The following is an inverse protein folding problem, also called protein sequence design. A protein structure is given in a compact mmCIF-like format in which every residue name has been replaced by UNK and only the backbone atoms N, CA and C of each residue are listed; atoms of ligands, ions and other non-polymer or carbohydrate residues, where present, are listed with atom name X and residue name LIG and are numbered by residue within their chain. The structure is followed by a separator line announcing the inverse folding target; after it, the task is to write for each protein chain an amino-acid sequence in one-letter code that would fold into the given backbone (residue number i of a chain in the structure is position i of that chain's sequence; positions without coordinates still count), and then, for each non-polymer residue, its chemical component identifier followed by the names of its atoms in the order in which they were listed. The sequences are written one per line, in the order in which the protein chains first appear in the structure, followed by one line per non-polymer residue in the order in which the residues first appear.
data_IF_797790312277
#
_entry.id   IF_797790312277
#
_cell.length_a   1.000
_cell.length_b   1.000
_cell.length_c   1.000
_cell.angle_alpha   90.00
_cell.angle_beta   90.00
_cell.angle_gamma   90.00
#
_symmetry.space_group_name_H-M   'P 1'
#
loop_
_entity.id
_entity.type
_entity.pdbx_description
1 polymer ?
#
# COMPACT_ATOMS: atom_id res chain seq x y z
N UNK A 1 10.80 -20.68 -18.08
CA UNK A 1 9.95 -20.26 -18.46
C UNK A 1 8.95 -18.98 -17.59
N UNK A 2 9.34 -17.39 -18.22
CA UNK A 2 8.69 -16.23 -18.12
C UNK A 2 7.37 -16.57 -18.79
N UNK A 3 6.01 -16.20 -17.68
CA UNK A 3 4.82 -15.90 -18.14
C UNK A 3 4.55 -14.35 -18.24
N UNK A 4 3.77 -14.05 -19.19
CA UNK A 4 3.41 -12.67 -19.30
C UNK A 4 2.62 -12.37 -18.50
N UNK A 5 2.37 -10.94 -18.52
CA UNK A 5 1.27 -10.16 -17.83
C UNK A 5 0.03 -10.86 -17.34
N UNK A 6 -0.52 -11.52 -19.20
CA UNK A 6 -1.91 -12.11 -19.56
C UNK A 6 -1.78 -13.60 -19.00
N UNK A 7 -0.98 -13.52 -17.57
CA UNK A 7 -1.01 -15.13 -16.67
C UNK A 7 -1.34 -15.12 -15.32
N UNK A 8 -1.62 -13.30 -15.00
CA UNK A 8 -1.50 -12.44 -13.98
C UNK A 8 -2.40 -13.82 -12.79
N UNK A 9 -2.81 -13.87 -12.12
CA UNK A 9 -3.80 -14.77 -11.03
C UNK A 9 -4.78 -13.66 -11.32
N UNK A 10 -6.18 -13.99 -11.23
CA UNK A 10 -7.45 -12.88 -11.11
C UNK A 10 -7.87 -12.97 -9.85
N UNK A 11 -6.82 -13.22 -8.64
CA UNK A 11 -6.94 -12.77 -7.63
C UNK A 11 -6.13 -10.78 -7.50
N UNK A 12 -5.23 -10.82 -8.75
CA UNK A 12 -5.14 -9.29 -8.72
C UNK A 12 -6.05 -8.68 -9.66
N UNK A 13 -6.64 -7.13 -9.10
CA UNK A 13 -7.19 -6.57 -9.81
C UNK A 13 -7.12 -6.05 -10.74
N UNK A 14 -8.16 -6.41 -11.91
CA UNK A 14 -7.79 -6.17 -13.42
C UNK A 14 -7.07 -4.75 -13.61
N UNK A 15 -7.31 -3.97 -13.30
CA UNK A 15 -7.26 -2.35 -13.47
C UNK A 15 -6.10 -2.13 -13.42
N UNK A 16 -4.99 -2.61 -11.83
CA UNK A 16 -3.94 -2.55 -11.57
C UNK A 16 -3.01 -3.45 -12.32
N UNK A 17 -3.33 -4.73 -12.82
CA UNK A 17 -2.78 -5.60 -14.04
C UNK A 17 -2.15 -4.85 -15.00
N UNK A 18 -3.33 -3.73 -15.55
CA UNK A 18 -3.36 -2.66 -17.14
C UNK A 18 -2.61 -1.91 -16.63
N UNK A 19 -2.62 -1.12 -15.46
CA UNK A 19 -1.42 0.19 -15.14
C UNK A 19 -0.09 -0.81 -15.16
N UNK A 20 0.26 -1.86 -14.36
CA UNK A 20 1.50 -2.44 -14.08
C UNK A 20 2.19 -3.04 -15.15
N UNK A 21 1.65 -3.64 -16.18
CA UNK A 21 2.00 -4.14 -17.19
C UNK A 21 2.12 -3.14 -18.14
N UNK A 22 1.95 -1.73 -18.61
CA UNK A 22 3.24 -0.84 -19.39
C UNK A 22 4.34 -0.77 -18.41
N UNK A 23 4.99 -1.40 -17.74
CA UNK A 23 6.13 -0.87 -17.22
C UNK A 23 7.06 -2.23 -16.63
N UNK A 24 6.10 -3.34 -16.53
CA UNK A 24 6.40 -4.66 -15.41
C UNK A 24 6.06 -5.57 -16.68
N UNK A 25 6.40 -6.67 -17.59
CA UNK A 25 5.19 -7.55 -18.17
C UNK A 25 5.65 -8.81 -17.60
N UNK A 26 5.79 -8.59 -16.95
CA UNK A 26 6.25 -10.61 -16.10
C UNK A 26 5.40 -10.56 -15.18
N UNK A 27 4.39 -11.29 -15.05
CA UNK A 27 3.46 -11.81 -13.98
C UNK A 27 3.90 -11.72 -12.65
N UNK A 28 5.16 -12.40 -11.96
CA UNK A 28 5.25 -12.88 -10.69
C UNK A 28 5.98 -10.87 -10.71
N UNK A 29 6.30 -10.47 -10.81
CA UNK A 29 6.36 -9.20 -10.84
C UNK A 29 5.28 -8.31 -10.75
N UNK A 30 4.07 -8.41 -11.23
CA UNK A 30 2.76 -7.87 -10.88
C UNK A 30 2.09 -8.26 -9.73
N UNK A 31 2.22 -9.52 -9.66
CA UNK A 31 1.87 -10.76 -8.05
C UNK A 31 2.49 -9.61 -7.21
N UNK A 32 3.74 -9.46 -7.22
CA UNK A 32 4.71 -8.73 -6.13
C UNK A 32 4.28 -8.01 -5.43
N UNK A 33 4.14 -6.92 -6.20
CA UNK A 33 3.42 -5.50 -6.40
C UNK A 33 2.03 -5.67 -5.27
N UNK A 34 1.50 -6.29 -6.11
CA UNK A 34 0.29 -7.02 -5.48
C UNK A 34 -0.01 -7.22 -4.20
N UNK A 35 1.08 -8.50 -3.66
CA UNK A 35 0.97 -9.06 -2.58
C UNK A 35 1.65 -8.03 -1.15
N UNK A 36 2.60 -6.94 -1.93
CA UNK A 36 2.95 -5.85 -0.97
C UNK A 36 1.79 -5.10 -0.56
N UNK A 37 0.66 -4.82 -1.55
CA UNK A 37 -0.28 -4.04 -1.38
C UNK A 37 -1.17 -5.03 -0.02
N UNK A 38 -1.54 -5.98 0.08
CA UNK A 38 -1.92 -7.19 0.74
C UNK A 38 -1.53 -6.65 2.11
N UNK A 39 -0.23 -7.33 2.21
CA UNK A 39 0.69 -7.41 3.37
C UNK A 39 0.29 -5.77 3.90
N UNK A 40 0.30 -4.53 3.04
CA UNK A 40 0.68 -2.97 3.97
C UNK A 40 -0.85 -3.24 4.29
N UNK A 41 -1.92 -3.52 3.71
CA UNK A 41 -3.39 -3.39 3.71
C UNK A 41 -3.66 -4.13 4.80
N UNK A 42 -3.52 -5.28 4.94
CA UNK A 42 -3.34 -6.20 6.33
C UNK A 42 -2.99 -5.28 7.59
N UNK A 43 -1.51 -4.65 7.77
CA UNK A 43 -1.10 -4.13 9.00
C UNK A 43 -1.73 -2.77 9.41
N UNK A 44 -2.40 -2.20 8.41
CA UNK A 44 -3.69 -1.22 8.97
C UNK A 44 -5.02 -1.43 8.55
N UNK A 45 -5.65 -2.66 8.76
CA UNK A 45 -6.60 -3.30 8.77
C UNK A 45 -7.63 -2.76 7.75
N UNK A 46 -6.80 -3.14 6.72
CA UNK A 46 -7.76 -3.13 5.43
C UNK A 46 -7.61 -3.55 4.61
N UNK A 47 -7.49 -4.73 4.71
CA UNK A 47 -7.76 -6.31 3.70
C UNK A 47 -8.55 -6.30 3.31
N UNK A 48 -10.04 -6.17 4.04
CA UNK A 48 -11.28 -6.99 3.67
C UNK A 48 -12.04 -5.31 2.39
N UNK A 49 -11.08 -3.86 2.55
CA UNK A 49 -12.00 -3.15 1.80
C UNK A 49 -10.84 -2.91 0.27
N UNK A 50 -11.31 -3.63 -0.53
CA UNK A 50 -10.49 -4.57 -2.00
C UNK A 50 -10.62 -3.43 -2.70
N UNK A 51 -11.67 -2.37 -3.37
CA UNK A 51 -11.86 -1.40 -3.83
C UNK A 51 -10.89 -0.51 -3.29
N UNK A 52 -10.71 -0.47 -1.90
CA UNK A 52 -9.89 1.33 -1.75
C UNK A 52 -8.62 0.28 -1.54
N UNK A 53 -8.28 -0.34 -1.33
CA UNK A 53 -6.96 -1.40 -1.24
C UNK A 53 -6.79 -0.97 -3.17
N UNK A 54 -7.29 -1.61 -3.96
CA UNK A 54 -6.75 -0.93 -5.13
C UNK A 54 -6.70 0.50 -5.54
N UNK A 55 -7.30 0.89 -5.15
CA UNK A 55 -7.22 2.51 -5.26
C UNK A 55 -5.71 3.35 -4.79
N UNK A 56 -5.35 2.52 -3.64
CA UNK A 56 -4.33 2.94 -2.93
C UNK A 56 -3.31 2.24 -3.64
N UNK A 57 -3.25 1.56 -4.38
CA UNK A 57 -2.40 0.52 -4.68
C UNK A 57 -1.98 1.26 -5.96
N UNK A 58 -3.03 1.65 -7.02
CA UNK A 58 -2.62 2.34 -8.01
C UNK A 58 -2.07 3.63 -7.95
N UNK A 59 -2.46 4.40 -6.49
CA UNK A 59 -2.05 5.90 -6.67
C UNK A 59 -0.21 5.83 -6.16
N UNK A 60 -0.17 4.63 -5.39
CA UNK A 60 0.99 4.62 -4.99
C UNK A 60 1.98 4.34 -5.80
N UNK A 61 1.77 3.26 -7.09
CA UNK A 61 2.57 3.02 -8.32
C UNK A 61 2.64 4.03 -9.35
N UNK A 62 2.20 5.31 -9.31
CA UNK A 62 1.82 6.11 -10.20
C UNK A 62 2.75 7.14 -9.36
N UNK A 63 3.25 6.90 -8.23
CA UNK A 63 4.37 7.82 -7.36
C UNK A 63 5.43 7.05 -7.67
N UNK A 64 5.88 5.56 -7.48
CA UNK A 64 6.65 5.30 -7.81
C UNK A 64 7.36 5.52 -9.23
N UNK A 65 6.72 5.36 -10.34
CA UNK A 65 6.93 5.64 -11.40
C UNK A 65 7.19 6.84 -11.64
N UNK A 66 6.64 7.96 -10.79
CA UNK A 66 6.74 9.59 -11.05
C UNK A 66 8.35 9.80 -9.93
N UNK A 67 8.71 8.56 -9.60
CA UNK A 67 10.31 8.77 -8.59
C UNK A 67 11.41 8.24 -9.23
N UNK A 68 11.01 7.24 -10.47
CA UNK A 68 11.95 6.55 -11.17
C UNK A 68 12.39 7.51 -12.31
N UNK A 69 10.91 8.26 -12.91
CA UNK A 69 11.26 9.07 -14.26
C UNK A 69 12.10 10.31 -13.44
N UNK A 70 12.09 10.48 -12.65
CA UNK A 70 12.69 11.66 -11.88
C UNK A 70 13.76 11.63 -11.56
N UNK A 71 14.35 10.60 -11.10
CA UNK A 71 15.55 10.41 -10.19
C UNK A 71 15.81 8.95 -10.63
N UNK A 72 17.30 9.08 -10.17
CA UNK A 72 17.85 7.66 -10.61
C UNK A 72 18.17 7.17 -8.88
N UNK A 73 17.75 7.40 -8.09
CA UNK A 73 17.63 7.31 -6.42
C UNK A 73 17.37 6.05 -6.24
N UNK A 74 15.89 5.16 -6.90
CA UNK A 74 14.99 4.16 -6.25
C UNK A 74 15.56 3.20 -7.14
N UNK A 75 16.84 2.18 -5.61
CA UNK A 75 17.39 1.06 -6.18
C UNK A 75 16.36 -0.09 -5.98
N UNK A 76 15.33 -0.42 -5.30
CA UNK A 76 14.74 -0.85 -5.40
C UNK A 76 13.00 -0.85 -5.58
N UNK A 77 12.65 -0.87 -6.83
CA UNK A 77 11.15 -0.40 -7.03
C UNK A 77 9.80 -0.52 -5.90
N UNK A 78 10.13 -2.33 -5.44
CA UNK A 78 9.12 -2.86 -4.60
C UNK A 78 9.37 -2.58 -3.35
N UNK A 79 10.59 -2.63 -2.75
CA UNK A 79 10.72 -1.86 -1.46
C UNK A 79 9.95 -0.15 -1.58
N UNK A 80 10.43 0.59 -2.21
CA UNK A 80 9.87 2.12 -2.21
C UNK A 80 8.45 2.13 -2.59
N UNK A 81 8.10 1.24 -3.39
CA UNK A 81 6.41 0.98 -3.88
C UNK A 81 5.91 0.51 -2.35
N UNK A 82 6.02 -0.47 -1.61
CA UNK A 82 5.41 -0.48 -0.09
C UNK A 82 5.79 0.47 1.26
N UNK A 83 6.82 1.48 0.89
CA UNK A 83 7.29 2.65 1.93
C UNK A 83 5.65 3.49 1.83
N UNK A 84 5.84 3.87 0.17
CA UNK A 84 4.52 4.99 -0.12
C UNK A 84 2.60 3.76 0.38
N UNK A 85 2.86 2.43 0.34
CA UNK A 85 1.89 2.16 0.44
C UNK A 85 1.53 2.05 2.37
N UNK A 86 2.18 1.96 3.40
CA UNK A 86 2.40 1.75 4.36
C UNK A 86 2.42 3.51 4.61
N UNK A 87 2.46 4.85 3.91
CA UNK A 87 1.97 5.67 4.37
C UNK A 87 0.63 6.15 4.52
N UNK A 88 0.34 5.67 3.31
CA UNK A 88 -1.22 5.80 2.40
C UNK A 88 -2.35 4.98 3.86
N UNK A 89 -2.29 3.65 3.92
CA UNK A 89 -2.57 2.83 4.96
C UNK A 89 -3.08 3.67 6.21
N UNK A 90 -1.29 3.81 6.68
CA UNK A 90 -1.40 4.56 7.80
C UNK A 90 -2.36 5.82 8.34
N UNK A 91 -1.84 6.61 7.56
CA UNK A 91 -2.80 8.04 7.16
C UNK A 91 -4.18 7.76 7.38
N UNK A 92 -5.03 6.67 6.53
CA UNK A 92 -6.29 6.51 6.09
C UNK A 92 -6.57 6.26 7.73
N UNK A 93 -5.85 5.04 8.27
CA UNK A 93 -5.97 4.40 9.47
C UNK A 93 -6.44 5.51 10.91
N UNK A 94 -5.32 5.83 10.66
CA UNK A 94 -5.01 7.02 11.50
C UNK A 94 -6.44 8.69 11.23
N UNK A 95 -6.57 8.72 10.02
CA UNK A 95 -7.59 9.53 9.68
C UNK A 95 -9.30 9.16 9.93
N UNK A 96 -9.20 7.91 9.88
CA UNK A 96 -10.67 6.88 10.41
C UNK A 96 -11.16 7.06 12.18
N UNK A 97 -9.67 6.78 12.63
CA UNK A 97 -9.72 6.69 14.15
C UNK A 97 -10.05 8.06 14.70
N UNK A 98 -9.28 8.84 14.32
CA UNK A 98 -9.50 10.46 14.80
C UNK A 98 -10.95 10.94 14.25
N UNK A 99 -11.94 10.48 13.26
CA UNK A 99 -12.77 10.96 12.81
C UNK A 99 -13.63 10.23 13.88
N UNK A 100 -13.73 8.35 14.15
CA UNK A 100 -14.12 7.75 15.28
C UNK A 100 -14.28 8.18 16.78
N UNK A 101 -13.11 8.45 17.08
CA UNK A 101 -12.66 8.94 18.57
C UNK A 101 -12.51 9.80 18.94
N UNK A 102 -11.93 10.65 17.84
CA UNK A 102 -11.44 12.25 18.38
C UNK A 102 -9.89 12.26 18.73
N UNK A 103 -9.14 11.29 18.55
CA UNK A 103 -8.25 11.23 19.79
C UNK A 103 -6.89 12.05 18.94
N UNK A 104 -6.62 12.02 17.83
CA UNK A 104 -5.70 12.26 17.21
C UNK A 104 -5.44 13.66 16.51
N UNK A 105 -4.38 14.86 17.21
CA UNK A 105 -4.34 16.36 16.24
C UNK A 105 -3.36 15.84 14.76
N UNK A 106 -3.53 15.72 13.93
CA UNK A 106 -3.06 15.74 12.71
C UNK A 106 -1.68 15.73 12.25
N UNK A 107 -1.52 16.26 13.04
CA UNK A 107 0.23 16.57 13.45
C UNK A 107 1.25 15.50 13.82
N UNK A 108 0.30 14.73 14.85
CA UNK A 108 0.83 13.73 15.26
C UNK A 108 0.99 12.16 14.85
N UNK A 109 0.42 12.32 13.26
CA UNK A 109 0.43 10.86 12.66
C UNK A 109 1.73 9.94 12.67
N UNK A 110 2.78 10.48 12.54
CA UNK A 110 4.10 10.40 11.91
C UNK A 110 5.00 9.92 13.19
N UNK A 111 4.28 10.14 14.51
CA UNK A 111 4.79 9.74 15.43
C UNK A 111 4.99 8.33 15.78
N UNK A 112 6.56 7.62 16.09
CA UNK A 112 6.82 6.43 16.71
C UNK A 112 5.62 5.56 17.87
N UNK A 113 5.81 6.79 19.07
CA UNK A 113 5.76 6.41 20.06
C UNK A 113 3.98 6.61 20.52
N UNK A 114 3.16 7.31 19.60
CA UNK A 114 1.87 7.32 19.81
C UNK A 114 1.47 5.77 18.44
N UNK A 115 2.09 5.95 17.82
CA UNK A 115 1.58 4.89 16.93
C UNK A 115 1.92 3.00 18.19
N UNK A 116 2.64 3.29 18.88
CA UNK A 116 3.42 2.04 20.27
C UNK A 116 2.13 1.96 20.90
N UNK A 117 1.76 3.39 21.57
CA UNK A 117 0.93 3.85 22.40
C UNK A 117 -0.24 3.15 21.87
N UNK A 118 -0.83 3.39 20.86
CA UNK A 118 -2.09 3.22 20.15
C UNK A 118 -2.28 2.12 19.94
N UNK A 119 -1.30 1.00 19.40
CA UNK A 119 -1.55 -0.46 19.02
C UNK A 119 -1.29 -1.20 20.29
N UNK A 120 -1.38 -0.63 21.13
CA UNK A 120 -0.86 -1.56 22.34
C UNK A 120 -2.12 -0.97 23.24
N UNK A 121 -3.11 0.04 23.22
CA UNK A 121 -4.34 0.10 23.91
C UNK A 121 -5.53 -0.51 22.95
N UNK A 122 -5.48 -0.72 21.94
CA UNK A 122 -6.45 -1.41 20.87
C UNK A 122 -6.26 -2.67 21.12
N UNK A 123 -4.86 -3.57 21.44
CA UNK A 123 -4.87 -4.89 21.38
C UNK A 123 -5.49 -5.41 22.73
N UNK A 124 -5.74 -4.80 23.51
CA UNK A 124 -6.44 -5.50 24.86
C UNK A 124 -7.71 -5.23 25.14
N UNK A 125 -8.41 -4.44 23.94
CA UNK A 125 -9.53 -4.65 23.51
C UNK A 125 -10.49 -5.46 22.66
N UNK A 126 -9.97 -6.10 21.78
CA UNK A 126 -10.38 -7.12 21.08
C UNK A 126 -9.68 -8.35 21.87
#
# INVERSE_FOLDING_TARGET
MELDHSYVSNHVPQEFVQLVSYFYSDAKTIEEFWHMTQIAAYKYNSENETDQMQKIAIEAFKQLIRKLKSTKAVRNPIAYFYGVLQNKFMRRFYDELDGEYGVLPGSMANDSWIHSMFMAYYEDKL
#
